data_IF_063070668518
#
_entry.id   IF_063070668518
#
_cell.length_a   1.000
_cell.length_b   1.000
_cell.length_c   1.000
_cell.angle_alpha   90.00
_cell.angle_beta   90.00
_cell.angle_gamma   90.00
#
_symmetry.space_group_name_H-M   'P 1'
#
loop_
_entity.id
_entity.type
_entity.pdbx_description
1 polymer ?
#
# COMPACT_ATOMS: atom_id res chain seq x y z
N UNK A 1 -15.88 -42.11 5.07
CA UNK A 1 -15.74 -40.60 5.02
C UNK A 1 -15.82 -39.50 3.53
N UNK A 2 -16.79 -39.39 3.26
CA UNK A 2 -16.79 -38.73 1.51
C UNK A 2 -15.91 -37.74 1.72
N UNK A 3 -14.54 -38.20 0.69
CA UNK A 3 -13.76 -37.18 -0.03
C UNK A 3 -14.15 -36.33 -0.86
N UNK A 4 -13.91 -34.85 -0.15
CA UNK A 4 -14.22 -33.87 -1.05
C UNK A 4 -13.40 -33.19 -2.22
N UNK A 5 -13.15 -33.99 -3.48
CA UNK A 5 -11.91 -33.35 -4.23
C UNK A 5 -11.47 -31.74 -4.48
N UNK A 6 -10.42 -30.68 -3.96
CA UNK A 6 -10.64 -29.83 -4.79
C UNK A 6 -11.11 -29.93 -6.35
N UNK A 7 -11.77 -29.20 -6.96
CA UNK A 7 -12.11 -28.71 -8.01
C UNK A 7 -10.63 -27.80 -8.96
N UNK A 8 -9.89 -28.94 -9.23
CA UNK A 8 -9.39 -28.05 -10.06
C UNK A 8 -10.46 -27.10 -11.27
N UNK A 9 -10.64 -26.41 -11.46
CA UNK A 9 -11.03 -25.82 -13.14
C UNK A 9 -11.64 -26.93 -13.79
N UNK A 10 -12.58 -27.15 -13.91
CA UNK A 10 -13.39 -28.78 -14.82
C UNK A 10 -13.09 -27.79 -16.45
N UNK A 11 -12.27 -28.52 -17.18
CA UNK A 11 -12.38 -28.16 -18.68
C UNK A 11 -13.38 -28.04 -19.74
N UNK A 12 -14.28 -28.20 -18.84
CA UNK A 12 -15.80 -28.13 -19.06
C UNK A 12 -16.07 -26.60 -19.62
N UNK A 13 -15.36 -25.64 -18.72
CA UNK A 13 -15.60 -24.43 -18.47
C UNK A 13 -15.19 -22.80 -19.51
N UNK A 14 -14.85 -24.40 -21.15
CA UNK A 14 -14.73 -23.65 -22.34
C UNK A 14 -15.71 -23.59 -23.19
N UNK A 15 -17.30 -24.43 -22.98
CA UNK A 15 -18.18 -23.62 -24.26
C UNK A 15 -19.51 -23.98 -23.28
N UNK A 16 -19.09 -22.75 -22.22
CA UNK A 16 -20.60 -21.92 -22.02
C UNK A 16 -20.68 -20.51 -22.48
N UNK A 17 -21.61 -20.03 -22.98
CA UNK A 17 -21.85 -18.68 -23.59
C UNK A 17 -21.14 -17.76 -21.94
N UNK A 18 -19.99 -16.78 -22.87
CA UNK A 18 -20.01 -15.93 -21.47
C UNK A 18 -21.11 -15.43 -21.18
N UNK A 19 -20.84 -16.07 -19.81
CA UNK A 19 -21.73 -15.65 -17.99
C UNK A 19 -21.80 -14.14 -17.78
N UNK A 20 -21.84 -13.15 -18.95
CA UNK A 20 -21.19 -11.93 -18.97
C UNK A 20 -22.00 -10.86 -19.95
N UNK A 21 -23.07 -10.31 -19.45
CA UNK A 21 -23.54 -9.49 -20.48
C UNK A 21 -22.62 -7.82 -20.71
N UNK A 22 -21.16 -7.67 -20.51
CA UNK A 22 -20.44 -7.02 -20.97
C UNK A 22 -19.69 -7.81 -21.94
N UNK A 23 -19.81 -6.73 -23.00
CA UNK A 23 -18.56 -6.84 -24.52
C UNK A 23 -17.45 -6.94 -24.12
N UNK A 24 -16.64 -7.28 -24.94
CA UNK A 24 -15.14 -7.21 -25.08
C UNK A 24 -14.83 -5.47 -25.29
N UNK A 25 -15.70 -4.89 -25.48
CA UNK A 25 -15.45 -3.52 -26.14
C UNK A 25 -15.30 -2.65 -24.73
N UNK A 26 -16.74 -2.84 -23.51
CA UNK A 26 -16.96 -2.36 -22.31
C UNK A 26 -15.51 -2.83 -21.52
N UNK A 27 -15.17 -4.11 -21.75
CA UNK A 27 -13.78 -4.27 -21.07
C UNK A 27 -12.67 -3.63 -21.26
N UNK A 28 -12.60 -3.12 -22.11
CA UNK A 28 -11.26 -2.25 -23.11
C UNK A 28 -11.43 -1.15 -22.34
N UNK A 29 -13.40 0.10 -22.69
CA UNK A 29 -13.31 0.93 -22.40
C UNK A 29 -13.27 1.35 -20.58
N UNK A 30 -13.11 0.38 -19.99
CA UNK A 30 -13.49 0.12 -18.36
C UNK A 30 -11.98 0.65 -18.24
N UNK A 31 -11.02 -0.54 -18.97
CA UNK A 31 -9.39 -0.34 -18.72
C UNK A 31 -8.91 0.71 -19.28
N UNK A 32 -9.17 1.33 -20.48
CA UNK A 32 -8.99 2.68 -20.46
C UNK A 32 -9.54 3.79 -19.75
N UNK A 33 -10.55 3.80 -19.02
CA UNK A 33 -10.76 4.51 -18.03
C UNK A 33 -9.98 4.83 -16.97
N UNK A 34 -9.71 3.46 -16.26
CA UNK A 34 -9.00 3.17 -15.30
C UNK A 34 -7.39 4.00 -15.34
N UNK A 35 -6.73 3.93 -16.58
CA UNK A 35 -5.91 4.29 -17.03
C UNK A 35 -5.29 5.37 -17.19
N UNK A 36 -6.55 6.38 -17.16
CA UNK A 36 -6.70 8.05 -17.23
C UNK A 36 -7.37 8.53 -15.71
N UNK A 37 -7.24 7.65 -14.42
CA UNK A 37 -7.70 8.19 -13.43
C UNK A 37 -6.43 8.56 -12.99
N UNK A 38 -6.28 10.03 -13.01
CA UNK A 38 -5.10 10.80 -12.34
C UNK A 38 -4.83 10.62 -10.89
N UNK A 39 -4.01 10.36 -10.19
CA UNK A 39 -3.46 10.24 -8.79
C UNK A 39 -3.16 11.57 -8.26
N UNK A 40 -4.30 12.22 -6.95
CA UNK A 40 -3.74 13.07 -6.77
C UNK A 40 -2.44 13.78 -6.45
N UNK A 41 -1.61 14.70 -6.31
CA UNK A 41 -0.24 15.02 -6.10
C UNK A 41 -0.30 15.00 -4.41
N UNK A 42 0.42 14.95 -4.27
CA UNK A 42 0.91 15.42 -2.36
C UNK A 42 1.17 17.15 -2.41
N UNK A 43 0.45 17.03 -1.18
CA UNK A 43 0.54 18.54 -0.99
C UNK A 43 2.13 19.25 -0.71
N UNK A 44 2.04 19.85 -1.47
CA UNK A 44 3.74 20.82 -1.24
C UNK A 44 3.65 21.60 0.10
N UNK A 45 2.89 22.22 0.61
CA UNK A 45 2.86 22.56 2.02
C UNK A 45 3.39 21.03 3.20
N UNK A 46 2.34 20.17 3.27
CA UNK A 46 2.59 19.45 3.78
C UNK A 46 3.99 18.31 3.84
N UNK A 47 4.95 18.39 2.47
CA UNK A 47 5.88 17.48 2.27
C UNK A 47 7.22 18.57 2.69
N UNK A 48 7.05 19.87 3.19
CA UNK A 48 7.55 20.96 3.74
C UNK A 48 7.98 20.76 4.89
N UNK A 49 6.82 20.00 5.48
CA UNK A 49 6.53 20.60 6.82
C UNK A 49 7.88 19.62 7.95
N UNK A 50 8.55 20.42 8.63
CA UNK A 50 9.74 19.59 9.27
C UNK A 50 8.90 18.13 10.19
N UNK A 51 7.79 18.12 10.82
CA UNK A 51 7.51 16.79 10.89
C UNK A 51 7.05 15.60 9.64
N UNK A 52 6.98 16.39 8.68
CA UNK A 52 6.50 14.96 7.27
C UNK A 52 7.88 14.32 7.20
N UNK A 53 8.98 15.43 6.97
CA UNK A 53 10.45 15.40 6.82
C UNK A 53 11.15 14.42 7.80
N UNK A 54 10.78 14.41 9.07
CA UNK A 54 11.61 13.87 10.32
C UNK A 54 10.83 12.06 9.84
N UNK A 55 9.44 12.05 9.75
CA UNK A 55 8.57 10.93 9.65
C UNK A 55 9.41 10.03 8.27
N UNK A 56 9.69 10.86 7.74
CA UNK A 56 10.41 10.04 5.88
C UNK A 56 11.84 9.07 6.29
N UNK A 57 12.31 10.26 7.77
CA UNK A 57 13.10 9.68 7.76
C UNK A 57 13.41 8.44 8.52
N UNK A 58 12.51 8.71 9.89
CA UNK A 58 12.19 7.43 10.60
C UNK A 58 11.17 6.03 9.21
N UNK A 59 10.85 6.70 8.09
CA UNK A 59 9.84 5.62 7.30
C UNK A 59 11.50 4.78 6.86
N UNK A 60 12.15 5.45 6.13
CA UNK A 60 13.55 4.65 5.56
C UNK A 60 14.48 4.13 6.67
N UNK A 61 14.58 4.58 8.06
CA UNK A 61 15.34 3.84 8.60
C UNK A 61 14.67 2.63 9.14
N UNK A 62 13.54 2.98 9.56
CA UNK A 62 12.78 1.36 9.22
C UNK A 62 13.00 0.24 8.70
N UNK A 63 13.10 0.58 7.51
CA UNK A 63 13.48 -0.27 6.34
C UNK A 63 12.40 -0.42 5.56
N UNK A 64 10.77 0.31 5.90
CA UNK A 64 9.50 0.27 5.26
C UNK A 64 9.92 0.65 3.86
N UNK A 65 11.04 1.28 3.32
CA UNK A 65 10.92 1.70 1.60
C UNK A 65 12.19 0.64 0.75
N UNK A 66 12.21 -0.42 1.41
CA UNK A 66 12.94 -1.58 0.93
C UNK A 66 11.12 -2.12 0.04
N UNK A 67 10.05 -1.93 0.64
CA UNK A 67 9.23 -2.60 0.01
C UNK A 67 7.75 -1.55 -0.77
N UNK A 68 7.84 -0.98 0.62
CA UNK A 68 7.13 0.71 0.00
C UNK A 68 8.17 1.61 -0.47
N UNK A 69 8.62 1.31 -2.01
CA UNK A 69 9.44 2.22 -1.81
C UNK A 69 8.90 3.71 -2.81
N UNK A 70 9.70 4.59 -2.10
CA UNK A 70 9.17 5.86 -1.81
C UNK A 70 10.98 6.54 -2.10
N UNK A 71 11.19 6.85 -3.71
CA UNK A 71 12.28 7.35 -3.71
C UNK A 71 12.37 8.50 -4.73
N UNK A 72 13.17 8.93 -4.96
CA UNK A 72 13.01 9.66 -6.52
C UNK A 72 13.42 9.32 -7.87
N UNK A 73 12.56 8.82 -8.87
CA UNK A 73 12.69 8.36 -9.95
C UNK A 73 13.74 8.93 -10.81
N UNK A 74 14.96 9.16 -11.29
CA UNK A 74 15.90 10.38 -12.30
C UNK A 74 14.40 10.45 -13.98
N UNK A 75 14.18 11.07 -14.60
CA UNK A 75 13.57 11.17 -15.53
C UNK A 75 15.01 10.62 -16.65
N UNK A 76 14.44 9.56 -16.99
CA UNK A 76 15.07 8.98 -18.42
C UNK A 76 14.25 9.10 -19.79
N UNK A 77 14.98 10.29 -20.23
CA UNK A 77 13.73 10.33 -21.59
C UNK A 77 13.54 9.05 -22.24
N UNK A 78 14.80 7.94 -22.33
CA UNK A 78 14.72 7.24 -23.43
C UNK A 78 13.78 5.64 -22.70
N UNK A 79 13.66 5.67 -21.99
CA UNK A 79 12.98 4.44 -20.29
C UNK A 79 11.54 5.51 -20.27
N UNK A 80 11.24 6.64 -20.72
CA UNK A 80 9.62 6.94 -20.11
C UNK A 80 8.86 6.07 -21.00
N UNK A 81 7.54 5.73 -20.05
CA UNK A 81 6.61 5.57 -20.89
C UNK A 81 5.19 6.49 -21.54
N UNK A 82 5.94 7.84 -21.17
CA UNK A 82 4.94 8.95 -21.09
C UNK A 82 5.45 9.48 -22.99
N UNK A 83 4.00 9.66 -23.35
CA UNK A 83 4.25 10.20 -25.23
C UNK A 83 5.17 11.68 -24.78
N UNK A 84 5.10 11.71 -26.25
CA UNK A 84 6.55 12.73 -26.60
C UNK A 84 6.75 13.87 -26.45
N UNK A 85 5.20 14.22 -26.08
CA UNK A 85 4.57 15.84 -25.81
C UNK A 85 4.83 15.95 -24.12
N UNK A 86 4.17 15.11 -23.40
CA UNK A 86 4.57 14.68 -22.16
C UNK A 86 6.17 14.69 -21.38
N UNK A 87 6.91 13.63 -22.61
CA UNK A 87 8.76 14.09 -22.46
C UNK A 87 8.83 15.19 -22.40
N UNK A 88 8.75 15.94 -23.42
CA UNK A 88 8.96 17.41 -24.03
C UNK A 88 9.17 18.07 -22.60
N UNK A 89 7.77 18.48 -22.46
CA UNK A 89 7.25 18.86 -20.97
C UNK A 89 8.32 19.09 -19.80
N UNK A 90 8.29 17.35 -19.24
CA UNK A 90 9.34 17.41 -18.22
C UNK A 90 10.39 17.77 -18.65
N UNK A 91 11.18 17.61 -19.63
CA UNK A 91 12.68 17.97 -20.26
C UNK A 91 12.90 19.63 -20.10
N UNK A 92 11.59 20.06 -20.66
CA UNK A 92 11.75 21.94 -20.08
C UNK A 92 11.61 22.38 -18.93
N UNK A 93 11.21 21.41 -17.87
CA UNK A 93 11.07 22.06 -16.52
C UNK A 93 12.47 21.82 -15.91
N UNK A 94 13.51 21.29 -16.62
CA UNK A 94 14.84 21.33 -16.08
C UNK A 94 15.15 22.05 -15.10
N UNK A 95 15.66 21.98 -13.82
CA UNK A 95 16.38 22.35 -12.93
C UNK A 95 17.88 22.25 -12.76
N UNK A 96 18.49 23.46 -13.13
CA UNK A 96 20.50 23.16 -13.03
C UNK A 96 20.23 23.59 -11.50
N UNK A 97 20.48 22.69 -11.09
CA UNK A 97 21.17 22.82 -9.53
C UNK A 97 22.25 21.79 -9.11
N UNK A 98 23.62 21.91 -8.70
CA UNK A 98 24.28 21.22 -8.06
C UNK A 98 25.30 20.51 -9.04
N UNK A 99 25.39 21.30 -10.61
CA UNK A 99 25.80 20.50 -11.41
C UNK A 99 25.45 19.12 -12.42
N UNK A 100 24.18 18.74 -11.45
CA UNK A 100 23.62 17.77 -12.39
C UNK A 100 22.27 18.18 -12.65
N UNK A 101 21.67 17.92 -13.93
CA UNK A 101 20.08 18.28 -13.98
C UNK A 101 19.15 17.96 -13.40
N UNK A 102 18.48 18.27 -12.68
CA UNK A 102 17.53 17.86 -11.72
C UNK A 102 16.07 17.88 -12.68
N UNK A 103 14.98 17.16 -12.70
CA UNK A 103 13.82 17.24 -13.54
C UNK A 103 12.65 16.97 -12.02
N UNK A 104 11.67 18.04 -13.02
CA UNK A 104 10.41 17.35 -11.53
C UNK A 104 10.15 16.01 -11.33
N UNK A 105 9.89 15.41 -10.48
CA UNK A 105 9.70 14.58 -9.76
C UNK A 105 8.59 13.37 -10.48
N UNK A 106 8.63 12.87 -11.20
CA UNK A 106 8.01 11.72 -11.77
C UNK A 106 7.48 10.59 -10.75
N UNK A 107 6.12 11.20 -10.23
CA UNK A 107 5.59 10.40 -8.81
C UNK A 107 5.94 8.80 -8.52
N UNK A 108 6.45 8.28 -7.59
CA UNK A 108 6.50 7.34 -7.35
C UNK A 108 4.76 6.59 -6.82
N UNK A 109 4.41 5.40 -6.98
CA UNK A 109 3.48 4.35 -6.68
C UNK A 109 3.33 3.77 -5.31
N UNK A 110 4.74 4.12 -4.84
CA UNK A 110 4.75 3.72 -3.07
C UNK A 110 4.67 2.25 -2.43
N UNK A 111 5.32 1.82 -3.99
CA UNK A 111 5.47 0.58 -3.69
C UNK A 111 6.49 -0.52 -4.78
N UNK A 112 7.12 -1.35 -4.33
CA UNK A 112 7.92 -2.23 -5.20
C UNK A 112 6.75 -2.99 -6.26
N UNK A 113 5.19 -3.14 -6.14
CA UNK A 113 4.89 -3.80 -6.90
C UNK A 113 4.83 -5.40 -6.71
N UNK A 114 5.60 -5.74 -5.83
CA UNK A 114 6.19 -7.59 -5.64
C UNK A 114 5.19 -7.99 -4.33
N UNK A 115 5.00 -9.22 -4.19
CA UNK A 115 4.09 -10.50 -3.67
C UNK A 115 4.98 -10.68 -2.28
N UNK A 116 4.23 -10.53 -1.10
CA UNK A 116 5.17 -10.26 -0.06
C UNK A 116 4.21 -11.37 0.99
N UNK A 117 5.26 -12.55 1.58
CA UNK A 117 4.55 -12.84 3.19
C UNK A 117 4.46 -12.40 4.27
N UNK A 118 3.59 -11.80 4.54
CA UNK A 118 3.02 -11.08 5.11
C UNK A 118 2.85 -11.86 6.97
N UNK A 119 3.55 -12.62 7.06
CA UNK A 119 3.09 -13.39 8.02
C UNK A 119 1.46 -14.21 8.56
N UNK A 120 1.25 -13.51 9.42
CA UNK A 120 -0.53 -14.40 9.51
C UNK A 120 -0.99 -14.05 9.01
N UNK A 121 -0.91 -12.47 8.01
CA UNK A 121 -2.19 -11.61 7.11
C UNK A 121 -2.37 -12.69 6.01
N UNK A 122 -0.90 -13.67 5.26
CA UNK A 122 -0.89 -14.18 4.51
C UNK A 122 -1.35 -15.53 4.30
N UNK A 123 -1.64 -15.69 5.74
CA UNK A 123 -2.58 -17.02 6.13
C UNK A 123 -4.11 -17.44 5.88
N UNK A 124 -4.69 -18.12 4.78
CA UNK A 124 -5.61 -18.46 4.64
C UNK A 124 -6.64 -19.91 5.06
N UNK A 125 -5.85 -20.59 5.14
CA UNK A 125 -6.10 -21.90 5.96
C UNK A 125 -5.82 -22.29 7.28
N UNK A 126 -5.91 -22.85 8.30
CA UNK A 126 -5.91 -23.66 9.38
C UNK A 126 -5.12 -24.55 9.04
N UNK A 127 -3.55 -24.87 9.63
CA UNK A 127 -3.22 -26.11 9.66
C UNK A 127 -3.81 -27.02 10.13
N UNK A 128 -3.52 -28.38 9.26
CA UNK A 128 -4.18 -29.67 9.91
C UNK A 128 -3.29 -30.06 11.35
N UNK A 129 -4.43 -29.86 12.33
CA UNK A 129 -4.02 -30.70 13.94
C UNK A 129 -3.36 -29.66 14.66
N UNK A 130 -3.63 -28.60 13.78
CA UNK A 130 -3.37 -27.50 15.11
C UNK A 130 -1.77 -27.09 15.32
N UNK A 131 -0.76 -28.12 14.11
CA UNK A 131 0.41 -27.32 14.37
C UNK A 131 0.64 -26.41 14.15
N UNK A 132 1.69 -25.19 13.92
CA UNK A 132 2.45 -24.28 13.87
C UNK A 132 2.78 -23.96 12.41
N UNK A 133 2.29 -23.52 11.21
CA UNK A 133 2.44 -23.74 9.90
C UNK A 133 3.96 -22.87 9.66
N UNK A 134 4.41 -22.33 10.69
CA UNK A 134 5.75 -21.04 10.69
C UNK A 134 7.10 -21.71 11.45
N UNK A 135 7.79 -21.52 10.86
CA UNK A 135 8.84 -21.41 11.86
C UNK A 135 9.26 -20.12 12.87
N UNK A 136 9.97 -20.18 13.83
CA UNK A 136 10.63 -18.92 14.18
C UNK A 136 11.02 -17.45 13.98
N UNK A 137 11.76 -17.88 12.93
CA UNK A 137 11.82 -16.45 11.81
C UNK A 137 10.61 -16.32 10.81
N UNK A 138 9.60 -16.87 10.69
CA UNK A 138 8.23 -16.64 10.19
C UNK A 138 7.76 -16.94 9.42
N UNK A 139 9.60 -18.04 8.39
CA UNK A 139 9.07 -18.89 7.25
C UNK A 139 8.32 -19.70 7.59
N UNK A 140 7.58 -19.98 6.12
CA UNK A 140 6.97 -21.24 6.49
C UNK A 140 7.55 -22.62 6.21
N UNK A 141 6.78 -23.71 6.96
CA UNK A 141 7.54 -24.68 6.95
C UNK A 141 6.84 -25.87 5.78
N UNK A 142 8.26 -26.76 5.83
CA UNK A 142 7.58 -27.43 4.43
C UNK A 142 6.25 -27.93 4.31
N UNK A 143 5.71 -28.26 3.56
CA UNK A 143 4.55 -28.73 2.92
C UNK A 143 3.36 -27.56 3.05
N UNK A 144 3.41 -26.48 3.50
CA UNK A 144 2.65 -25.41 3.80
C UNK A 144 2.55 -24.54 3.01
N UNK A 145 2.87 -24.43 1.91
CA UNK A 145 2.91 -23.03 0.91
C UNK A 145 1.60 -23.11 0.59
N UNK A 146 0.91 -24.08 0.36
CA UNK A 146 -0.57 -23.75 0.13
C UNK A 146 -1.88 -23.00 0.69
N UNK A 147 -1.58 -22.62 2.04
CA UNK A 147 -2.12 -22.48 3.21
C UNK A 147 -1.71 -20.78 3.19
N UNK A 148 -1.02 -20.44 2.35
CA UNK A 148 -0.68 -18.93 2.36
C UNK A 148 -0.69 -18.54 0.56
N UNK A 149 -0.82 -17.54 1.27
CA UNK A 149 -1.42 -15.99 -0.41
C UNK A 149 -0.71 -15.12 0.16
N UNK A 150 0.69 -15.37 -0.70
CA UNK A 150 0.99 -13.91 -0.57
C UNK A 150 0.35 -12.49 -1.20
N UNK A 151 1.00 -11.26 -0.59
CA UNK A 151 -0.03 -10.08 -0.28
C UNK A 151 0.98 -9.17 -1.82
N UNK A 152 0.08 -8.57 -2.54
CA UNK A 152 1.12 -7.53 -3.13
C UNK A 152 1.87 -6.16 -2.57
N UNK A 153 2.59 -5.83 -2.40
CA UNK A 153 2.48 -4.08 -1.96
C UNK A 153 1.48 -3.39 -2.25
N UNK A 154 0.34 -2.97 -1.66
CA UNK A 154 -0.10 -1.84 -1.89
C UNK A 154 0.67 -0.60 -2.16
N UNK A 155 0.37 0.20 -3.28
CA UNK A 155 1.18 1.67 -3.06
C UNK A 155 0.48 2.23 -2.24
N UNK A 156 1.43 3.21 -1.21
CA UNK A 156 1.08 4.07 -0.18
C UNK A 156 0.38 5.32 -0.99
N UNK A 157 0.56 5.79 -2.28
CA UNK A 157 0.28 7.15 -2.68
C UNK A 157 -1.55 7.07 -2.32
N UNK A 158 -1.90 8.45 -1.81
CA UNK A 158 -3.02 8.68 -1.58
C UNK A 158 -3.68 7.95 -0.25
N UNK A 159 -3.19 7.69 0.27
CA UNK A 159 -3.33 6.65 1.65
C UNK A 159 -4.17 7.73 2.48
N UNK A 160 -3.89 9.11 2.60
CA UNK A 160 -4.73 10.30 3.06
C UNK A 160 -6.28 10.16 2.83
N UNK A 161 -6.54 9.63 1.72
CA UNK A 161 -7.87 9.17 1.18
C UNK A 161 -8.41 8.55 1.32
N UNK A 162 -7.80 7.40 2.32
CA UNK A 162 -8.44 6.19 2.32
C UNK A 162 -10.05 6.48 2.95
N UNK A 163 -10.10 7.33 4.14
CA UNK A 163 -11.08 7.69 4.94
C UNK A 163 -12.22 7.79 3.73
N UNK A 164 -11.82 8.82 2.92
CA UNK A 164 -13.02 9.07 2.47
C UNK A 164 -13.53 8.19 0.85
N UNK A 165 -12.83 7.33 0.24
CA UNK A 165 -13.30 6.54 -0.50
C UNK A 165 -13.58 5.43 0.24
N UNK A 166 -13.78 4.48 1.71
CA UNK A 166 -13.94 3.91 2.90
C UNK A 166 -15.59 4.69 3.65
N UNK A 167 -15.79 5.98 3.26
CA UNK A 167 -16.66 6.46 4.24
C UNK A 167 -16.22 6.68 5.52
N UNK A 168 -15.09 6.56 5.80
CA UNK A 168 -14.67 6.25 7.33
C UNK A 168 -14.42 7.76 7.75
N UNK A 169 -14.38 8.61 7.13
CA UNK A 169 -14.51 9.97 7.71
C UNK A 169 -15.66 10.41 8.13
N UNK A 170 -16.42 9.63 8.14
CA UNK A 170 -18.19 9.91 9.36
C UNK A 170 -17.98 8.80 10.65
N UNK A 171 -16.86 7.96 10.22
CA UNK A 171 -16.28 6.76 11.61
C UNK A 171 -15.62 8.05 12.30
N UNK A 172 -16.23 8.71 13.60
CA UNK A 172 -15.85 9.11 14.97
C UNK A 172 -16.03 8.37 16.42
N UNK A 173 -15.21 8.44 16.82
CA UNK A 173 -15.94 8.10 18.74
C UNK A 173 -17.07 8.69 18.95
N UNK A 174 -17.33 9.76 18.52
CA UNK A 174 -18.47 10.16 19.01
C UNK A 174 -19.81 10.64 17.31
N UNK A 175 -20.75 10.69 17.58
CA UNK A 175 -21.46 11.29 16.82
C UNK A 175 -21.73 13.06 16.33
N UNK A 176 -20.78 12.98 14.81
CA UNK A 176 -21.08 14.43 14.28
C UNK A 176 -22.58 14.95 14.12
N UNK A 177 -22.72 15.79 14.75
CA UNK A 177 -23.91 16.83 14.59
C UNK A 177 -23.60 18.34 13.98
N UNK A 178 -24.07 18.73 13.07
CA UNK A 178 -24.21 20.46 12.90
C UNK A 178 -23.92 21.22 13.44
N UNK A 179 -22.83 21.59 13.40
CA UNK A 179 -22.31 22.74 14.59
C UNK A 179 -20.54 22.56 15.90
N UNK A 180 -21.03 20.74 15.30
CA UNK A 180 -19.48 19.61 15.94
C UNK A 180 -18.18 20.73 15.81
N UNK A 181 -17.67 21.58 17.01
CA UNK A 181 -16.39 21.92 17.18
C UNK A 181 -15.14 20.71 16.41
N UNK A 182 -14.51 21.49 15.32
CA UNK A 182 -13.61 20.40 14.51
C UNK A 182 -12.45 20.02 15.40
N UNK A 183 -11.84 20.78 16.62
CA UNK A 183 -11.36 20.52 17.63
C UNK A 183 -11.98 19.00 19.07
N UNK A 184 -12.90 18.88 18.17
CA UNK A 184 -14.25 17.69 19.42
C UNK A 184 -13.88 16.36 18.03
N UNK A 185 -13.85 16.85 17.18
CA UNK A 185 -14.01 15.77 16.30
C UNK A 185 -12.88 14.38 16.54
N UNK A 186 -12.85 13.56 16.85
CA UNK A 186 -12.24 12.55 17.32
C UNK A 186 -12.19 11.08 15.95
N UNK A 187 -11.70 11.39 14.90
CA UNK A 187 -11.45 10.17 14.15
C UNK A 187 -11.43 8.67 14.62
N UNK A 188 -12.62 8.09 14.06
CA UNK A 188 -12.20 6.63 14.54
C UNK A 188 -11.52 5.27 13.55
N UNK A 189 -11.48 4.31 12.53
CA UNK A 189 -10.82 3.54 12.46
C UNK A 189 -11.27 3.87 10.76
N UNK A 190 -9.62 3.99 10.00
CA UNK A 190 -9.45 4.06 8.85
C UNK A 190 -9.78 3.12 8.02
N UNK A 191 -10.11 1.93 8.38
CA UNK A 191 -10.28 0.53 7.79
C UNK A 191 -8.99 0.23 6.82
N UNK A 192 -7.45 -0.32 7.40
CA UNK A 192 -6.64 -0.17 6.64
C UNK A 192 -6.06 -1.79 6.91
N UNK A 193 -5.56 -2.12 5.47
CA UNK A 193 -5.01 -3.65 4.86
C UNK A 193 -6.39 -3.84 4.15
N UNK A 194 -6.36 -5.40 3.86
CA UNK A 194 -6.81 -5.90 2.72
C UNK A 194 -8.17 -6.11 2.98
N UNK A 195 -8.45 -6.19 4.65
CA UNK A 195 -9.42 -7.06 4.96
C UNK A 195 -10.06 -5.48 6.45
N UNK A 196 -9.06 -4.11 5.80
CA UNK A 196 -10.22 -3.22 6.79
C UNK A 196 -9.52 -2.98 8.64
N UNK A 197 -8.80 -4.04 8.60
CA UNK A 197 -8.71 -4.51 10.41
C UNK A 197 -7.81 -3.99 10.94
N UNK A 198 -6.99 -2.47 10.20
CA UNK A 198 -6.59 -1.91 11.13
C UNK A 198 -6.47 -0.15 10.83
N UNK A 199 -7.13 0.22 11.92
CA UNK A 199 -7.27 1.92 12.16
C UNK A 199 -6.29 3.00 11.95
N UNK A 200 -5.42 2.87 11.68
CA UNK A 200 -4.31 3.79 10.89
C UNK A 200 -3.21 3.59 10.68
N UNK A 201 -2.57 4.09 10.14
CA UNK A 201 -0.74 3.38 9.12
C UNK A 201 0.09 2.98 9.96
N UNK A 202 0.41 3.08 11.48
CA UNK A 202 1.06 2.85 12.03
C UNK A 202 0.62 1.34 12.96
N UNK A 203 -0.68 1.40 13.37
CA UNK A 203 -1.24 -0.31 13.59
C UNK A 203 -1.12 -0.83 12.68
N UNK A 204 -1.14 -0.63 11.08
CA UNK A 204 -1.24 -1.45 10.04
C UNK A 204 0.23 -1.97 10.33
N UNK A 205 1.19 -0.96 10.06
CA UNK A 205 2.21 -1.62 9.98
C UNK A 205 3.01 -2.42 11.37
N UNK A 206 2.43 -2.07 12.37
CA UNK A 206 2.61 -3.14 14.13
C UNK A 206 1.85 -4.57 13.52
N UNK A 207 1.04 -4.59 12.44
CA UNK A 207 0.72 -5.98 11.83
C UNK A 207 1.21 -6.92 11.31
N UNK A 208 2.42 -6.25 10.67
CA UNK A 208 3.48 -6.89 9.79
C UNK A 208 4.02 -7.98 10.53
N UNK A 209 3.93 -9.09 10.48
CA UNK A 209 4.50 -10.31 10.95
C UNK A 209 5.52 -11.15 9.74
N UNK A 210 5.71 -10.67 8.68
CA UNK A 210 6.10 -11.86 7.33
C UNK A 210 7.64 -12.04 7.70
N UNK A 211 8.23 -12.97 7.25
CA UNK A 211 9.90 -13.65 7.25
C UNK A 211 10.97 -12.20 6.76
N UNK A 212 10.23 -10.98 6.09
CA UNK A 212 11.31 -10.19 6.11
C UNK A 212 10.98 -9.12 6.75
N UNK A 213 10.10 -8.90 7.58
CA UNK A 213 10.12 -7.48 8.51
C UNK A 213 10.46 -8.31 9.55
N UNK A 214 10.48 -9.64 10.25
CA UNK A 214 11.64 -10.50 11.71
C UNK A 214 12.85 -10.31 10.98
N UNK A 215 13.39 -10.29 9.69
CA UNK A 215 14.78 -10.66 8.99
C UNK A 215 15.43 -8.79 9.25
N UNK A 216 14.19 -7.50 8.97
CA UNK A 216 14.64 -6.50 9.53
C UNK A 216 14.45 -6.12 10.98
N UNK A 217 13.72 -6.67 11.65
CA UNK A 217 13.76 -6.22 13.21
C UNK A 217 13.00 -4.99 13.23
N UNK A 218 12.07 -4.67 12.19
CA UNK A 218 11.51 -3.71 11.92
C UNK A 218 10.42 -3.65 13.38
N UNK A 219 9.53 -4.24 13.95
CA UNK A 219 8.99 -4.44 14.70
C UNK A 219 9.43 -4.06 16.35
N UNK A 220 10.72 -5.05 15.95
CA UNK A 220 11.58 -4.57 17.69
C UNK A 220 11.80 -2.68 17.49
N UNK A 221 12.23 -2.63 16.60
CA UNK A 221 12.88 -0.86 15.86
C UNK A 221 11.32 -0.09 16.18
N UNK A 222 10.46 -0.45 15.77
CA UNK A 222 9.19 0.55 15.82
C UNK A 222 8.39 0.81 17.56
N UNK A 223 9.26 -0.35 18.03
CA UNK A 223 8.52 -0.63 19.78
C UNK A 223 9.85 0.19 20.47
N UNK A 224 10.64 0.65 19.81
CA UNK A 224 11.87 1.45 20.36
C UNK A 224 11.41 3.04 19.98
N UNK A 225 10.44 3.22 19.33
CA UNK A 225 10.26 4.59 19.22
C UNK A 225 9.77 5.47 19.82
N UNK A 226 9.76 6.65 20.04
CA UNK A 226 8.96 7.41 21.02
C UNK A 226 7.96 7.79 20.70
N UNK A 227 6.97 8.37 21.51
CA UNK A 227 5.65 9.10 21.29
C UNK A 227 5.50 10.30 19.82
N UNK A 228 6.74 10.98 19.74
CA UNK A 228 7.02 11.93 18.62
C UNK A 228 6.93 12.07 17.83
N UNK A 229 8.44 10.59 17.45
CA UNK A 229 8.45 9.89 16.62
C UNK A 229 7.44 9.06 15.48
N UNK A 230 6.37 8.16 16.71
CA UNK A 230 5.09 7.78 16.05
C UNK A 230 4.78 9.16 15.90
N UNK A 231 4.08 9.76 16.23
CA UNK A 231 3.93 11.50 15.10
C UNK A 231 4.53 11.71 14.13
N UNK A 232 5.28 11.86 14.18
CA UNK A 232 6.53 12.37 12.94
C UNK A 232 6.09 10.90 11.42
N UNK A 233 6.18 9.84 11.94
CA UNK A 233 5.78 9.09 11.01
C UNK A 233 4.53 8.62 10.60
N UNK A 234 3.91 8.74 11.47
CA UNK A 234 2.23 9.20 10.81
C UNK A 234 1.91 10.07 9.99
N UNK A 235 2.65 11.32 10.66
CA UNK A 235 1.90 12.25 9.51
C UNK A 235 3.18 12.39 8.16
N UNK A 236 4.41 11.65 7.68
CA UNK A 236 4.66 11.21 7.20
C UNK A 236 3.67 10.22 6.04
N UNK A 237 3.46 9.19 6.62
CA UNK A 237 2.56 8.39 6.25
C UNK A 237 1.37 8.98 5.30
N UNK A 238 0.12 9.67 6.15
CA UNK A 238 -0.61 10.24 5.93
C UNK A 238 -0.47 11.95 4.35
N UNK A 239 1.29 11.83 4.58
CA UNK A 239 1.55 12.76 3.24
C UNK A 239 1.40 12.36 2.27
N UNK A 240 1.67 10.83 1.80
CA UNK A 240 1.06 10.13 0.63
C UNK A 240 0.08 10.19 -0.14
#
# INVERSE_FOLDING_TARGET
>A
MPSYPLRAGDLGCQNSEANSDITEQEIRDMATYQRWIGIPQRSEYQVSSAKVQRGELIFRDLGCSSCHVIDKIPFVEQDNMLPDEQRIALKALRIESGGAPDYPFVSYLGTDLLMHDMGYLSQVAKAPNRTGLRNANGTVKPGYNSFIQPIRTPPLKGLRFNRFVTDSNHNTTRPISKGTPADEIVPGCDFLLHDGRACDAVEAAYLHDGPAVKALGMIDRLNGLSVDEIRDLRAFLYSL
#
